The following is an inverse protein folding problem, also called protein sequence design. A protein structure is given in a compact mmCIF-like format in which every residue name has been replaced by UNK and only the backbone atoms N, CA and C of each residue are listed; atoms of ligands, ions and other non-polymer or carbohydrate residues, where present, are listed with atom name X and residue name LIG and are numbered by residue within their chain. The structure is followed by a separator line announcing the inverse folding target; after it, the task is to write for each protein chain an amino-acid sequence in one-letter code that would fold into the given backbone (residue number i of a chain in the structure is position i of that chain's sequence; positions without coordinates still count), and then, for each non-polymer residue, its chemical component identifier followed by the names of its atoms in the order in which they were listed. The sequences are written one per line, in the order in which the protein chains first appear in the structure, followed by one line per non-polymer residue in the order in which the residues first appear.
data_IF_096808416928
#
_entry.id   IF_096808416928
#
_cell.length_a   1.000
_cell.length_b   1.000
_cell.length_c   1.000
_cell.angle_alpha   90.00
_cell.angle_beta   90.00
_cell.angle_gamma   90.00
#
_symmetry.space_group_name_H-M   'P 1'
#
loop_
_entity.id
_entity.type
_entity.pdbx_description
1 polymer ?
#
# COMPACT_ATOMS: atom_id res chain seq x y z
N UNK A 1 26.00 81.39 -103.07
CA UNK A 1 25.17 82.80 -102.59
C UNK A 1 24.83 83.71 -103.86
N UNK A 2 23.19 83.58 -103.73
CA UNK A 2 22.68 84.56 -104.84
C UNK A 2 22.53 85.93 -104.22
N UNK A 3 22.66 86.93 -105.11
CA UNK A 3 22.86 88.26 -104.42
C UNK A 3 22.00 88.79 -104.33
N UNK A 4 22.19 89.59 -103.20
CA UNK A 4 21.25 90.09 -102.35
C UNK A 4 19.88 90.94 -103.00
N UNK A 5 19.76 91.20 -104.20
CA UNK A 5 18.98 91.89 -104.93
C UNK A 5 17.91 91.32 -105.51
N UNK A 6 18.10 90.04 -105.75
CA UNK A 6 17.23 88.86 -106.37
C UNK A 6 16.17 88.78 -104.99
N UNK A 7 16.32 88.52 -103.68
CA UNK A 7 15.58 88.45 -102.95
C UNK A 7 14.97 89.87 -102.55
N UNK A 8 15.36 90.85 -102.80
CA UNK A 8 13.80 92.08 -102.85
C UNK A 8 13.19 92.16 -103.47
N UNK A 9 13.35 91.83 -105.16
CA UNK A 9 12.40 91.07 -106.24
C UNK A 9 11.33 90.35 -105.49
N UNK A 10 11.62 89.23 -105.23
CA UNK A 10 11.18 87.95 -105.13
C UNK A 10 10.02 88.33 -103.88
N UNK A 11 10.22 89.14 -103.17
CA UNK A 11 9.40 89.16 -101.91
C UNK A 11 7.68 90.51 -102.09
N UNK A 12 8.83 91.30 -103.13
CA UNK A 12 8.07 92.20 -103.25
C UNK A 12 6.36 91.85 -104.14
N UNK A 13 6.51 91.06 -104.95
CA UNK A 13 5.57 90.48 -105.98
C UNK A 13 4.79 89.60 -105.17
N UNK A 14 5.26 88.83 -104.23
CA UNK A 14 4.36 87.85 -103.15
C UNK A 14 3.67 88.49 -102.49
N UNK A 15 3.80 89.84 -101.92
CA UNK A 15 2.98 90.65 -100.87
C UNK A 15 2.10 91.58 -101.77
N UNK A 16 2.04 91.55 -103.28
CA UNK A 16 1.04 92.18 -103.91
C UNK A 16 -0.11 91.13 -104.51
N UNK A 17 0.27 89.65 -104.45
CA UNK A 17 -1.11 88.56 -104.74
C UNK A 17 -1.69 88.27 -103.15
N UNK A 18 -1.31 88.15 -102.29
CA UNK A 18 -1.41 87.64 -101.32
C UNK A 18 -3.09 87.57 -100.29
N UNK A 19 -3.86 87.13 -100.08
CA UNK A 19 -4.97 87.10 -99.66
C UNK A 19 -5.11 87.34 -98.07
N UNK A 20 -5.82 88.37 -97.31
CA UNK A 20 -5.81 88.24 -96.22
C UNK A 20 -5.91 87.15 -95.32
N UNK A 21 -6.34 85.42 -96.26
CA UNK A 21 -5.92 84.68 -95.60
C UNK A 21 -4.75 83.78 -95.45
N UNK A 22 -3.94 84.13 -96.49
CA UNK A 22 -2.70 83.79 -96.94
C UNK A 22 -1.86 84.19 -95.42
N UNK A 23 -2.28 85.72 -94.75
CA UNK A 23 -1.47 86.44 -94.17
C UNK A 23 -1.69 85.48 -92.85
N UNK A 24 -2.90 85.61 -92.60
CA UNK A 24 -3.25 84.70 -91.52
C UNK A 24 -2.70 83.36 -91.01
N UNK A 25 -2.59 82.48 -92.46
CA UNK A 25 -1.77 81.20 -92.36
C UNK A 25 -0.50 81.56 -91.99
N UNK A 26 -0.12 82.18 -92.44
CA UNK A 26 1.61 82.65 -92.16
C UNK A 26 1.74 82.95 -90.91
N UNK A 27 1.16 84.09 -90.02
CA UNK A 27 1.18 84.46 -89.13
C UNK A 27 1.05 83.40 -87.96
N UNK A 28 -0.21 82.03 -88.35
CA UNK A 28 -0.56 81.02 -87.50
C UNK A 28 0.86 79.89 -87.83
N UNK A 29 1.47 79.92 -88.79
CA UNK A 29 3.02 79.11 -89.07
C UNK A 29 3.99 79.69 -88.36
N UNK A 30 4.08 80.99 -88.33
CA UNK A 30 4.74 81.39 -87.52
C UNK A 30 4.75 81.68 -86.45
N UNK A 31 3.37 82.01 -85.52
CA UNK A 31 3.23 81.61 -84.46
C UNK A 31 3.36 80.46 -83.83
N UNK A 32 2.84 79.20 -84.34
CA UNK A 32 3.26 77.71 -84.16
C UNK A 32 4.79 77.36 -84.24
N UNK A 33 5.13 77.61 -85.17
CA UNK A 33 6.69 77.68 -84.87
C UNK A 33 7.45 78.24 -83.85
N UNK A 34 7.34 78.97 -83.45
CA UNK A 34 7.56 79.84 -82.16
C UNK A 34 7.45 79.10 -81.22
N UNK A 35 6.10 78.49 -81.03
CA UNK A 35 5.77 77.58 -79.90
C UNK A 35 6.15 76.70 -80.11
N UNK A 36 6.96 75.45 -81.23
CA UNK A 36 7.61 74.68 -81.12
C UNK A 36 9.05 74.63 -80.60
N UNK A 37 9.98 75.98 -81.14
CA UNK A 37 10.86 76.27 -80.54
C UNK A 37 10.77 76.74 -79.44
N UNK A 38 9.89 77.48 -78.66
CA UNK A 38 10.17 77.62 -77.14
C UNK A 38 9.55 75.97 -76.27
N UNK A 39 8.95 75.33 -76.73
CA UNK A 39 8.71 74.11 -76.07
C UNK A 39 9.72 73.37 -76.41
N UNK A 40 10.34 73.00 -77.42
CA UNK A 40 11.83 72.27 -77.79
C UNK A 40 13.10 73.05 -76.83
N UNK A 41 12.97 74.44 -76.70
CA UNK A 41 13.71 75.31 -75.19
C UNK A 41 13.54 75.00 -74.28
N UNK A 42 12.59 74.27 -74.02
CA UNK A 42 11.99 73.93 -72.39
C UNK A 42 12.19 72.74 -72.13
N UNK A 43 12.16 71.80 -72.76
CA UNK A 43 12.30 70.32 -73.09
C UNK A 43 13.83 70.38 -73.07
N UNK A 44 14.79 71.19 -73.95
CA UNK A 44 16.28 71.25 -73.66
C UNK A 44 16.81 71.76 -72.46
N UNK A 45 15.65 72.70 -71.80
CA UNK A 45 16.44 73.22 -70.26
C UNK A 45 16.11 72.37 -69.70
N UNK A 46 14.95 71.32 -69.26
CA UNK A 46 14.73 70.11 -68.82
C UNK A 46 15.67 69.25 -69.02
N UNK A 47 15.92 68.70 -70.04
CA UNK A 47 17.07 67.58 -70.36
C UNK A 47 18.24 67.99 -69.72
N UNK A 48 18.93 69.35 -69.98
CA UNK A 48 19.41 70.41 -69.47
C UNK A 48 19.89 70.09 -67.89
N UNK A 49 18.85 70.18 -66.95
CA UNK A 49 18.93 70.02 -65.93
C UNK A 49 18.44 68.76 -65.45
N UNK A 50 17.80 67.82 -65.85
CA UNK A 50 18.40 66.18 -65.54
C UNK A 50 19.55 65.76 -66.12
N UNK A 51 20.33 66.10 -66.75
CA UNK A 51 21.75 66.14 -67.43
C UNK A 51 22.60 66.08 -67.02
N UNK A 52 22.57 67.91 -65.97
CA UNK A 52 23.60 68.36 -65.91
C UNK A 52 24.00 68.28 -63.99
N UNK A 53 23.23 67.41 -63.22
CA UNK A 53 23.60 67.27 -62.57
C UNK A 53 23.61 65.43 -62.24
N UNK A 54 24.40 65.08 -61.64
CA UNK A 54 24.66 63.37 -61.45
C UNK A 54 23.52 63.25 -60.49
N UNK A 55 22.35 62.47 -60.95
CA UNK A 55 21.72 62.28 -59.91
C UNK A 55 22.38 61.13 -58.69
N UNK A 56 22.45 60.47 -59.26
CA UNK A 56 23.60 59.56 -58.36
C UNK A 56 24.30 60.07 -57.62
N UNK A 57 24.43 61.26 -56.95
CA UNK A 57 25.04 62.58 -55.89
C UNK A 57 24.27 63.32 -55.18
N UNK A 58 22.76 62.98 -55.38
CA UNK A 58 21.77 63.44 -54.40
C UNK A 58 21.50 63.00 -52.97
N UNK A 59 21.43 63.72 -52.27
CA UNK A 59 21.40 62.64 -50.61
C UNK A 59 20.42 61.81 -50.77
N UNK A 60 18.96 62.58 -51.61
CA UNK A 60 18.22 61.38 -51.82
C UNK A 60 18.22 60.05 -52.56
N UNK A 61 19.08 60.49 -53.37
CA UNK A 61 19.38 59.29 -54.50
C UNK A 61 20.05 57.83 -53.29
N UNK A 62 21.24 58.67 -52.78
CA UNK A 62 21.72 58.37 -52.09
C UNK A 62 21.06 57.62 -51.18
N UNK A 63 20.27 58.05 -49.87
CA UNK A 63 19.73 57.27 -49.32
C UNK A 63 18.71 56.30 -49.73
N UNK A 64 18.12 56.26 -50.82
CA UNK A 64 16.75 55.82 -51.42
C UNK A 64 18.19 54.41 -51.99
N UNK A 65 19.16 54.24 -52.35
CA UNK A 65 19.69 53.36 -52.78
C UNK A 65 20.18 52.66 -51.30
N UNK A 66 20.94 53.76 -50.54
CA UNK A 66 21.21 52.76 -48.88
C UNK A 66 19.88 52.29 -48.56
N UNK A 67 18.43 52.27 -48.72
CA UNK A 67 17.15 51.92 -48.02
C UNK A 67 17.34 50.33 -49.17
N UNK A 68 17.56 50.45 -50.24
CA UNK A 68 17.40 49.18 -51.33
C UNK A 68 18.17 48.15 -51.01
N UNK A 69 19.06 48.17 -51.10
CA UNK A 69 20.62 47.60 -50.36
C UNK A 69 20.23 47.29 -49.15
N UNK A 70 20.19 47.75 -48.02
CA UNK A 70 19.51 47.13 -46.99
C UNK A 70 17.85 46.23 -46.80
N UNK A 71 16.97 46.79 -47.51
CA UNK A 71 16.02 46.26 -47.81
C UNK A 71 16.35 44.41 -48.88
N UNK A 72 17.36 44.29 -49.63
CA UNK A 72 17.56 43.59 -50.51
C UNK A 72 18.62 42.78 -49.52
N UNK A 73 19.37 43.25 -48.47
CA UNK A 73 20.24 42.47 -47.14
C UNK A 73 19.26 41.76 -46.29
N UNK A 74 18.23 42.17 -45.61
CA UNK A 74 16.91 41.99 -45.15
C UNK A 74 16.59 40.84 -45.93
N UNK A 75 16.09 40.45 -47.11
CA UNK A 75 15.30 39.83 -47.72
C UNK A 75 16.33 38.42 -47.63
N UNK A 76 17.49 38.87 -48.17
CA UNK A 76 18.38 37.55 -48.05
C UNK A 76 18.75 36.92 -46.81
N UNK A 77 19.15 37.77 -46.25
CA UNK A 77 19.41 37.34 -44.31
C UNK A 77 17.76 36.32 -44.20
N UNK A 78 16.65 36.66 -44.60
CA UNK A 78 15.44 36.14 -44.02
C UNK A 78 15.03 34.95 -45.33
N UNK A 79 15.70 34.89 -46.47
CA UNK A 79 15.28 33.76 -47.12
C UNK A 79 16.76 32.82 -46.07
N UNK A 80 17.60 32.80 -45.96
CA UNK A 80 18.36 31.83 -45.67
C UNK A 80 18.11 31.65 -44.22
N UNK A 81 17.57 32.19 -43.22
CA UNK A 81 16.76 32.06 -42.11
C UNK A 81 15.75 30.95 -42.45
N UNK A 82 14.68 31.31 -43.58
CA UNK A 82 13.71 30.68 -44.09
C UNK A 82 14.04 28.69 -44.41
N UNK A 83 15.42 29.28 -45.39
CA UNK A 83 16.07 27.60 -45.42
C UNK A 83 16.65 26.72 -44.36
N UNK A 84 17.25 27.52 -43.31
CA UNK A 84 17.61 27.03 -42.14
C UNK A 84 16.47 26.18 -41.43
N UNK A 85 15.15 26.83 -40.86
CA UNK A 85 14.11 26.64 -40.22
C UNK A 85 13.46 25.58 -41.09
N UNK A 86 13.24 25.65 -42.09
CA UNK A 86 12.63 23.88 -43.48
C UNK A 86 13.73 23.23 -43.01
N UNK A 87 14.77 22.93 -42.79
CA UNK A 87 16.00 22.07 -42.76
C UNK A 87 16.03 21.58 -40.50
N UNK A 88 15.90 22.14 -40.35
CA UNK A 88 15.52 21.85 -38.67
C UNK A 88 14.01 21.33 -38.52
N UNK A 89 13.14 21.90 -39.25
CA UNK A 89 11.85 20.96 -39.56
C UNK A 89 11.80 19.82 -39.70
N UNK A 90 12.43 19.59 -40.94
CA UNK A 90 12.45 18.43 -41.41
C UNK A 90 13.72 17.56 -40.71
N UNK A 91 14.26 17.78 -39.91
CA UNK A 91 15.46 16.89 -38.87
C UNK A 91 14.37 16.50 -37.94
N UNK A 92 13.73 17.53 -37.56
CA UNK A 92 12.90 17.37 -36.14
C UNK A 92 11.81 16.22 -36.83
N UNK A 93 11.17 16.22 -37.63
CA UNK A 93 10.14 15.37 -38.48
C UNK A 93 11.27 13.92 -38.52
N UNK A 94 12.04 13.69 -38.73
CA UNK A 94 12.52 12.72 -39.00
C UNK A 94 13.39 11.87 -37.95
N UNK A 95 13.62 12.72 -37.01
CA UNK A 95 13.44 12.49 -35.34
C UNK A 95 12.49 12.20 -34.79
N UNK A 96 11.23 12.88 -34.82
CA UNK A 96 10.18 12.23 -34.04
C UNK A 96 9.74 10.94 -34.80
N UNK A 97 9.51 10.69 -36.30
CA UNK A 97 9.21 9.53 -36.53
C UNK A 97 10.12 8.16 -36.18
N UNK A 98 11.22 8.90 -36.01
CA UNK A 98 12.36 7.69 -35.50
C UNK A 98 11.92 7.24 -34.02
N UNK A 99 11.47 8.16 -33.13
CA UNK A 99 11.43 7.78 -31.77
C UNK A 99 9.86 7.25 -31.80
N UNK A 100 8.95 7.56 -32.56
CA UNK A 100 7.78 6.79 -32.80
C UNK A 100 7.87 5.19 -33.00
N UNK A 101 8.72 5.13 -33.85
CA UNK A 101 9.16 3.63 -34.32
C UNK A 101 9.46 2.56 -33.05
N UNK A 102 10.68 3.52 -32.22
CA UNK A 102 11.04 3.01 -31.01
C UNK A 102 10.43 2.55 -30.01
N UNK A 103 9.06 3.84 -29.37
CA UNK A 103 8.45 3.58 -28.42
C UNK A 103 7.23 2.62 -29.11
N UNK A 104 6.67 2.69 -29.88
CA UNK A 104 5.93 1.15 -30.87
C UNK A 104 6.68 -0.19 -30.72
N UNK A 105 7.87 0.02 -31.16
CA UNK A 105 8.99 -1.52 -30.81
C UNK A 105 9.30 -2.01 -29.03
N UNK A 106 9.10 -0.78 -28.34
CA UNK A 106 9.68 -1.25 -26.82
C UNK A 106 8.37 -1.36 -26.09
N UNK A 107 6.69 -1.21 -26.72
CA UNK A 107 5.75 -1.44 -25.93
C UNK A 107 5.57 -2.77 -25.75
N UNK A 108 5.38 -3.73 -26.46
CA UNK A 108 5.44 -4.69 -26.13
C UNK A 108 6.34 -5.50 -24.92
N UNK A 109 7.35 -5.05 -24.72
CA UNK A 109 8.70 -5.38 -23.59
C UNK A 109 8.29 -3.99 -22.56
N UNK A 110 7.48 -3.25 -22.26
CA UNK A 110 6.69 -3.62 -21.00
C UNK A 110 5.81 -3.99 -20.54
N UNK A 111 4.57 -4.29 -21.45
CA UNK A 111 3.69 -4.80 -20.96
C UNK A 111 4.13 -5.92 -20.50
N UNK A 112 4.74 -7.17 -21.05
CA UNK A 112 4.89 -8.47 -20.69
C UNK A 112 5.90 -8.26 -19.29
N UNK A 113 6.61 -7.02 -19.10
CA UNK A 113 7.81 -7.14 -17.94
C UNK A 113 6.54 -6.57 -16.63
N UNK A 114 5.28 -6.19 -17.14
CA UNK A 114 4.44 -5.72 -16.27
C UNK A 114 3.37 -6.64 -16.06
N UNK A 115 3.05 -7.09 -16.75
CA UNK A 115 2.18 -8.72 -16.24
C UNK A 115 2.95 -9.16 -15.92
N UNK A 116 4.20 -9.61 -15.80
CA UNK A 116 4.85 -10.63 -15.42
C UNK A 116 5.33 -10.63 -13.98
N UNK A 117 5.18 -9.25 -13.92
CA UNK A 117 5.84 -8.76 -12.36
C UNK A 117 4.25 -8.66 -11.44
N UNK A 118 2.96 -8.35 -12.53
CA UNK A 118 2.05 -7.93 -11.78
C UNK A 118 1.44 -10.04 -11.42
N UNK A 119 1.94 -11.21 -11.87
CA UNK A 119 1.95 -12.20 -11.84
C UNK A 119 2.59 -12.82 -10.55
N UNK A 120 3.63 -12.45 -10.39
CA UNK A 120 4.54 -12.63 -9.54
C UNK A 120 4.25 -11.96 -8.12
N UNK A 121 3.60 -10.80 -8.15
CA UNK A 121 3.42 -10.10 -6.98
C UNK A 121 2.00 -10.99 -6.56
N UNK A 122 1.17 -11.31 -7.23
CA UNK A 122 0.11 -11.78 -7.03
C UNK A 122 0.37 -13.40 -6.64
N UNK A 123 1.36 -14.23 -7.08
CA UNK A 123 1.41 -15.64 -6.35
C UNK A 123 2.32 -15.23 -5.17
N UNK A 124 3.25 -13.97 -4.67
CA UNK A 124 3.30 -13.71 -3.64
C UNK A 124 2.66 -13.29 -2.40
N UNK A 125 1.74 -12.60 -2.91
CA UNK A 125 0.26 -12.32 -2.35
C UNK A 125 -0.79 -13.80 -1.83
N UNK A 126 -0.52 -14.87 -2.86
CA UNK A 126 -1.14 -15.96 -2.63
C UNK A 126 -0.17 -17.16 -1.35
N UNK A 127 1.17 -16.86 -1.96
CA UNK A 127 1.73 -17.95 -1.14
C UNK A 127 1.89 -17.54 0.16
N UNK A 128 1.71 -15.88 0.68
CA UNK A 128 1.90 -15.21 1.79
C UNK A 128 0.15 -15.70 2.87
N UNK A 129 -0.75 -15.66 1.84
CA UNK A 129 -2.07 -15.64 2.51
C UNK A 129 -1.95 -17.30 2.65
N UNK A 130 -1.64 -18.05 2.17
CA UNK A 130 -1.86 -19.66 2.10
C UNK A 130 -1.32 -20.08 3.45
N UNK A 131 0.29 -19.64 3.79
CA UNK A 131 1.10 -19.80 5.10
C UNK A 131 0.67 -19.13 5.69
N UNK A 132 0.24 -18.10 6.47
CA UNK A 132 -0.37 -17.38 7.24
C UNK A 132 -1.84 -17.84 7.80
N UNK A 133 -2.97 -18.42 6.80
CA UNK A 133 -4.03 -19.48 7.16
C UNK A 133 -3.29 -20.55 7.50
N UNK A 134 -2.30 -21.50 6.95
CA UNK A 134 -1.84 -22.25 7.40
C UNK A 134 -1.04 -22.50 9.04
N UNK A 135 0.10 -21.20 9.20
CA UNK A 135 0.37 -21.10 10.89
C UNK A 135 -0.87 -20.96 11.71
N UNK A 136 -2.07 -20.46 10.88
CA UNK A 136 -3.27 -20.07 12.21
C UNK A 136 -3.73 -21.48 12.11
N UNK A 137 -4.08 -22.51 11.00
CA UNK A 137 -4.83 -23.37 11.53
C UNK A 137 -4.37 -24.19 12.01
N UNK A 138 -2.47 -24.06 12.37
CA UNK A 138 -1.65 -24.53 13.55
C UNK A 138 -1.55 -24.79 14.72
N UNK A 139 -1.54 -23.73 14.74
CA UNK A 139 -2.02 -22.51 16.46
C UNK A 139 -3.49 -23.25 16.90
N UNK A 140 -4.36 -22.64 16.15
CA UNK A 140 -5.81 -23.28 16.70
C UNK A 140 -5.58 -24.93 16.93
N UNK A 141 -4.71 -25.68 16.16
CA UNK A 141 -4.59 -26.79 16.67
C UNK A 141 -4.05 -27.61 17.79
N UNK A 142 -3.14 -26.78 17.87
CA UNK A 142 -2.04 -27.24 18.91
C UNK A 142 -2.59 -26.02 20.36
N UNK A 143 -3.63 -25.56 20.16
CA UNK A 143 -3.92 -24.70 21.22
C UNK A 143 -5.21 -25.59 21.60
N UNK A 144 -5.83 -26.52 20.72
CA UNK A 144 -7.35 -26.78 20.81
C UNK A 144 -6.66 -28.44 21.62
N UNK A 145 -5.13 -29.14 20.78
CA UNK A 145 -4.86 -30.25 21.58
C UNK A 145 -4.55 -29.86 23.16
N UNK A 146 -3.48 -28.75 23.39
CA UNK A 146 -2.96 -28.26 24.35
C UNK A 146 -4.25 -28.53 25.70
N UNK A 147 -5.59 -27.57 25.41
CA UNK A 147 -6.52 -27.66 26.32
C UNK A 147 -7.53 -28.93 26.19
N UNK A 148 -7.34 -29.78 25.31
CA UNK A 148 -7.79 -31.01 25.59
C UNK A 148 -7.19 -32.23 26.21
N UNK A 149 -5.66 -32.01 26.31
CA UNK A 149 -4.51 -32.41 27.30
C UNK A 149 -4.75 -32.43 28.27
N UNK A 150 -4.98 -30.77 28.25
CA UNK A 150 -5.15 -30.29 29.93
C UNK A 150 -6.66 -30.90 30.87
N UNK A 151 -7.39 -31.05 29.79
CA UNK A 151 -8.76 -31.82 30.24
C UNK A 151 -9.22 -32.72 30.72
N UNK A 152 -8.09 -33.48 30.45
CA UNK A 152 -8.04 -34.98 30.47
C UNK A 152 -7.28 -35.31 31.91
N UNK A 153 -5.90 -34.61 31.36
CA UNK A 153 -5.33 -34.68 32.84
C UNK A 153 -6.36 -34.17 33.70
N UNK A 154 -6.99 -33.41 34.13
CA UNK A 154 -7.42 -32.74 35.19
C UNK A 154 -8.82 -33.82 35.42
N UNK A 155 -9.42 -34.15 34.30
CA UNK A 155 -10.32 -35.54 34.69
C UNK A 155 -9.77 -36.61 35.01
N UNK A 156 -8.58 -37.14 34.77
CA UNK A 156 -8.01 -38.35 34.80
C UNK A 156 -7.73 -37.74 36.33
N UNK A 157 -7.30 -36.76 36.90
CA UNK A 157 -6.74 -36.18 38.40
C UNK A 157 -7.85 -36.59 39.42
N UNK A 158 -8.91 -35.68 38.76
CA UNK A 158 -10.16 -36.26 39.63
C UNK A 158 -11.06 -37.43 39.39
N UNK A 159 -10.76 -38.11 38.53
CA UNK A 159 -10.55 -39.96 38.98
C UNK A 159 -10.38 -40.34 39.92
N UNK A 160 -8.57 -40.27 39.97
CA UNK A 160 -7.61 -40.66 40.55
C UNK A 160 -7.95 -40.30 42.35
N UNK A 161 -8.50 -38.73 42.12
CA UNK A 161 -9.08 -38.74 43.81
C UNK A 161 -10.04 -39.25 44.44
N UNK A 162 -10.99 -39.63 43.43
CA UNK A 162 -12.13 -39.63 43.77
C UNK A 162 -12.45 -41.39 44.42
N UNK A 163 -11.33 -42.15 43.31
CA UNK A 163 -11.27 -43.44 43.65
C UNK A 163 -9.61 -43.83 44.60
N UNK A 164 -9.09 -42.39 45.16
CA UNK A 164 -7.78 -43.01 46.34
C UNK A 164 -8.46 -43.79 47.64
N UNK A 165 -9.46 -44.23 47.54
CA UNK A 165 -9.49 -45.06 49.07
C UNK A 165 -10.36 -46.46 48.47
N UNK A 166 -10.17 -46.65 46.97
CA UNK A 166 -10.96 -47.81 46.87
C UNK A 166 -9.58 -48.76 46.39
N UNK A 167 -8.68 -49.16 47.41
CA UNK A 167 -7.70 -50.01 47.30
C UNK A 167 -8.02 -51.57 47.87
N UNK A 168 -9.16 -51.34 48.47
CA UNK A 168 -9.26 -53.08 48.56
C UNK A 168 -8.57 -53.71 49.43
N UNK A 169 -8.32 -52.43 51.06
CA UNK A 169 -7.80 -52.63 52.01
C UNK A 169 -9.17 -53.12 53.40
N UNK A 170 -8.59 -54.13 53.73
CA UNK A 170 -9.62 -55.53 54.52
C UNK A 170 -9.06 -54.65 55.99
N UNK A 171 -10.01 -55.18 56.92
CA UNK A 171 -9.22 -55.23 58.59
C UNK A 171 -8.65 -56.04 58.67
N UNK A 172 -8.20 -57.15 58.27
CA UNK A 172 -7.75 -58.36 58.77
C UNK A 172 -5.81 -58.00 58.18
N UNK A 173 -5.87 -57.30 57.22
CA UNK A 173 -4.91 -56.56 56.57
C UNK A 173 -4.54 -55.72 57.28
N UNK A 174 -4.81 -55.19 58.13
CA UNK A 174 -4.61 -53.76 59.46
C UNK A 174 -4.56 -54.67 60.52
N UNK A 175 -5.43 -55.81 61.06
CA UNK A 175 -5.35 -56.14 62.04
C UNK A 175 -3.90 -57.18 62.03
N UNK A 176 -4.05 -57.85 60.70
CA UNK A 176 -2.50 -58.96 60.91
C UNK A 176 -1.18 -58.37 60.68
N UNK A 177 -1.40 -57.67 59.76
CA UNK A 177 -0.08 -57.58 58.99
C UNK A 177 0.08 -55.98 59.23
N UNK A 178 -0.49 -55.03 59.79
CA UNK A 178 -0.51 -53.54 60.45
C UNK A 178 -0.31 -52.52 59.60
N UNK A 179 -0.63 -52.50 58.20
CA UNK A 179 -0.27 -51.76 57.22
C UNK A 179 -0.73 -50.18 57.07
N UNK A 180 0.27 -50.15 58.25
CA UNK A 180 -0.02 -48.68 58.27
C UNK A 180 0.29 -47.21 57.32
N UNK A 181 -0.67 -46.38 57.04
CA UNK A 181 -0.66 -45.17 55.69
C UNK A 181 -1.54 -45.56 54.74
N UNK A 182 -2.30 -47.14 54.76
CA UNK A 182 -3.03 -47.31 53.64
C UNK A 182 -4.10 -47.06 53.39
N UNK A 183 -4.54 -45.95 52.31
CA UNK A 183 -6.04 -45.69 52.23
C UNK A 183 -6.98 -46.89 52.19
N UNK A 184 -8.28 -46.22 52.60
CA UNK A 184 -9.07 -47.41 52.35
C UNK A 184 -10.48 -46.90 53.12
N UNK A 185 -11.51 -48.02 52.93
CA UNK A 185 -12.98 -47.30 52.75
C UNK A 185 -13.51 -48.35 53.75
N UNK A 186 -14.66 -48.01 54.83
CA UNK A 186 -14.80 -49.14 55.79
C UNK A 186 -16.42 -48.51 55.99
N UNK A 187 -17.28 -49.59 56.23
CA UNK A 187 -18.54 -48.94 56.91
C UNK A 187 -19.06 -50.01 58.16
N UNK A 188 -19.74 -49.75 59.49
CA UNK A 188 -19.65 -50.23 60.51
C UNK A 188 -20.93 -49.51 61.57
N UNK A 189 -20.73 -50.23 62.65
CA UNK A 189 -21.63 -49.97 63.69
C UNK A 189 -20.85 -49.18 65.11
N UNK A 190 -20.93 -47.94 65.31
CA UNK A 190 -20.46 -47.89 66.45
C UNK A 190 -20.99 -48.18 67.51
N UNK A 191 -20.12 -48.76 68.19
CA UNK A 191 -20.14 -49.46 69.65
C UNK A 191 -20.00 -48.67 71.03
N UNK A 192 -18.89 -47.76 70.49
CA UNK A 192 -18.44 -47.34 71.74
C UNK A 192 -18.07 -45.41 71.29
N UNK A 193 -18.68 -44.90 72.21
CA UNK A 193 -17.94 -43.43 71.65
C UNK A 193 -17.05 -43.17 72.71
N UNK A 194 -15.39 -42.38 72.76
CA UNK A 194 -14.87 -41.49 73.38
C UNK A 194 -14.26 -40.58 73.37
N UNK A 195 -14.72 -40.10 73.71
CA UNK A 195 -14.20 -38.03 73.37
C UNK A 195 -13.20 -37.31 74.28
N UNK A 196 -12.50 -36.92 73.07
CA UNK A 196 -11.02 -36.51 73.33
C UNK A 196 -11.75 -34.68 73.20
N UNK A 197 -10.36 -34.17 72.86
CA UNK A 197 -10.02 -32.91 72.57
C UNK A 197 -9.75 -32.62 71.03
N UNK A 198 -10.55 -32.32 70.45
CA UNK A 198 -10.38 -31.84 68.63
C UNK A 198 -10.75 -33.10 67.86
N UNK A 199 -10.53 -34.30 68.64
CA UNK A 199 -11.19 -35.45 67.92
C UNK A 199 -11.46 -36.25 68.87
N UNK A 200 -12.66 -37.30 68.32
CA UNK A 200 -13.35 -38.39 68.67
C UNK A 200 -12.90 -39.82 67.93
N UNK A 201 -12.78 -40.42 69.13
CA UNK A 201 -12.40 -41.92 69.01
C UNK A 201 -13.49 -42.39 69.40
N UNK A 202 -13.62 -43.87 68.08
CA UNK A 202 -15.27 -44.45 68.13
C UNK A 202 -14.24 -45.97 68.00
N UNK A 203 -15.46 -46.98 68.97
CA UNK A 203 -14.82 -48.56 68.38
C UNK A 203 -16.13 -48.99 67.56
N UNK A 204 -16.02 -49.25 66.45
CA UNK A 204 -16.65 -49.42 65.05
C UNK A 204 -16.65 -51.25 64.76
N UNK A 205 -17.94 -51.62 64.76
CA UNK A 205 -18.03 -53.15 64.71
C UNK A 205 -17.96 -52.70 63.10
N UNK A 206 -17.13 -53.07 62.12
CA UNK A 206 -16.68 -53.56 60.80
C UNK A 206 -18.09 -54.45 60.29
N UNK A 207 -18.68 -53.64 59.34
CA UNK A 207 -19.75 -54.61 58.60
C UNK A 207 -21.18 -54.93 59.69
N UNK A 208 -21.08 -54.51 60.88
CA UNK A 208 -21.88 -54.62 62.34
C UNK A 208 -21.50 -56.22 62.49
N UNK A 209 -20.22 -56.62 61.96
CA UNK A 209 -19.66 -57.63 62.82
C UNK A 209 -18.98 -57.51 64.48
N UNK A 210 -19.02 -57.68 65.75
CA UNK A 210 -18.73 -57.59 66.74
C UNK A 210 -17.35 -58.43 66.62
N UNK A 211 -16.88 -59.15 66.31
CA UNK A 211 -15.84 -59.99 66.32
C UNK A 211 -14.53 -59.03 65.07
N UNK A 212 -15.12 -58.03 64.20
CA UNK A 212 -14.31 -57.36 63.70
C UNK A 212 -14.42 -55.73 64.65
N UNK A 213 -13.60 -55.77 65.29
CA UNK A 213 -13.82 -54.20 65.54
C UNK A 213 -12.34 -53.12 65.00
N UNK A 214 -12.44 -52.41 64.98
CA UNK A 214 -11.68 -51.01 64.39
C UNK A 214 -11.78 -49.95 65.59
N UNK A 215 -9.93 -48.81 66.14
CA UNK A 215 -10.54 -48.16 66.32
C UNK A 215 -10.47 -46.61 65.70
N UNK A 216 -11.36 -45.84 65.80
CA UNK A 216 -12.03 -45.08 64.43
C UNK A 216 -11.80 -43.92 64.84
N UNK A 217 -10.76 -42.63 64.36
CA UNK A 217 -10.42 -41.59 64.68
C UNK A 217 -10.80 -40.45 64.11
N UNK A 218 -11.62 -39.43 64.24
CA UNK A 218 -12.43 -38.29 63.51
C UNK A 218 -12.40 -37.06 64.24
N UNK A 219 -11.81 -36.36 63.56
CA UNK A 219 -11.86 -34.94 64.17
C UNK A 219 -12.69 -34.30 63.94
N UNK A 220 -12.40 -33.51 65.09
CA UNK A 220 -13.90 -33.00 65.09
C UNK A 220 -14.80 -32.17 64.34
N UNK A 221 -14.08 -31.28 63.40
CA UNK A 221 -13.67 -30.59 62.39
C UNK A 221 -14.39 -31.04 61.11
N UNK A 222 -14.19 -32.30 60.96
CA UNK A 222 -14.73 -32.98 59.64
C UNK A 222 -16.33 -34.01 59.86
N UNK A 223 -16.83 -33.51 61.16
CA UNK A 223 -18.09 -33.75 61.32
C UNK A 223 -19.14 -32.99 60.93
N UNK A 224 -19.69 -33.90 60.10
CA UNK A 224 -21.13 -33.04 59.72
C UNK A 224 -22.77 -32.99 60.93
N UNK A 225 -22.14 -33.72 62.07
CA UNK A 225 -23.21 -34.27 62.70
C UNK A 225 -22.95 -34.80 63.97
N UNK A 226 -23.25 -35.13 64.88
CA UNK A 226 -22.98 -35.46 66.33
C UNK A 226 -22.85 -37.62 66.20
N UNK A 227 -22.09 -38.39 65.90
CA UNK A 227 -21.97 -39.34 65.71
C UNK A 227 -22.10 -40.25 67.52
N UNK A 228 -22.90 -41.04 67.46
CA UNK A 228 -23.36 -41.82 68.72
C UNK A 228 -23.39 -43.19 68.57
N UNK A 229 -23.55 -43.69 70.03
CA UNK A 229 -23.93 -45.35 69.44
C UNK A 229 -24.99 -45.78 69.32
N UNK A 230 -24.66 -47.32 68.43
CA UNK A 230 -25.57 -47.33 67.57
C UNK A 230 -25.77 -47.05 65.95
N UNK A 231 -25.40 -45.93 65.76
CA UNK A 231 -25.36 -45.27 64.50
C UNK A 231 -24.39 -46.26 63.39
N UNK A 232 -24.68 -46.15 62.01
CA UNK A 232 -24.13 -47.42 61.29
C UNK A 232 -23.59 -45.87 60.19
N UNK A 233 -22.35 -45.97 60.39
CA UNK A 233 -21.47 -45.37 59.67
C UNK A 233 -20.39 -45.71 58.29
N UNK A 234 -20.10 -45.04 57.43
CA UNK A 234 -19.65 -45.08 56.42
C UNK A 234 -18.60 -44.25 56.76
N UNK A 235 -17.01 -44.36 56.75
CA UNK A 235 -16.10 -43.63 56.58
C UNK A 235 -14.90 -43.89 55.86
N UNK A 236 -13.83 -43.33 55.49
CA UNK A 236 -12.95 -42.96 54.51
C UNK A 236 -11.38 -42.52 54.49
N UNK A 237 -10.47 -43.37 54.75
CA UNK A 237 -9.46 -42.52 55.30
C UNK A 237 -8.04 -43.69 55.34
N UNK A 238 -6.94 -43.58 56.34
CA UNK A 238 -5.43 -43.87 56.37
C UNK A 238 -5.92 -45.26 57.40
N UNK A 239 -4.47 -46.25 57.41
CA UNK A 239 -4.99 -47.25 58.72
C UNK A 239 -3.89 -46.63 59.46
N UNK A 240 -4.07 -46.75 60.96
CA UNK A 240 -2.97 -45.92 61.41
C UNK A 240 -2.16 -47.63 62.40
N UNK A 241 -2.61 -48.49 61.67
CA UNK A 241 -1.48 -50.00 62.50
C UNK A 241 -2.29 -50.34 63.20
N UNK A 242 -2.07 -51.16 64.51
CA UNK A 242 -2.54 -51.45 65.24
C UNK A 242 -2.13 -50.61 66.67
N UNK A 243 -3.27 -50.59 67.58
CA UNK A 243 -3.29 -49.80 68.73
C UNK A 243 -3.41 -50.85 70.12
N UNK A 244 -2.25 -50.90 71.02
CA UNK A 244 -2.61 -51.49 71.85
C UNK A 244 -2.57 -50.57 73.15
N UNK A 245 -3.78 -51.00 74.13
CA UNK A 245 -4.27 -50.55 75.49
C UNK A 245 -4.16 -51.26 76.51
N UNK A 246 -3.89 -51.17 77.81
CA UNK A 246 -4.58 -51.97 79.20
C UNK A 246 -5.77 -51.33 79.51
N UNK A 247 -6.83 -52.52 78.92
CA UNK A 247 -7.80 -52.69 79.85
C UNK A 247 -8.12 -52.27 81.00
N UNK A 248 -9.16 -51.69 82.09
CA UNK A 248 -9.75 -51.99 83.36
C UNK A 248 -9.07 -52.42 84.83
N UNK A 249 -8.95 -54.26 83.62
CA UNK A 249 -8.87 -55.18 84.24
C UNK A 249 -7.01 -55.55 84.48
N UNK A 250 -6.43 -54.99 83.68
CA UNK A 250 -4.86 -54.91 83.78
C UNK A 250 -4.66 -55.72 82.40
N UNK A 251 -5.62 -56.30 81.81
CA UNK A 251 -4.98 -56.97 80.03
C UNK A 251 -4.82 -56.03 79.43
N UNK A 252 -3.60 -56.36 78.21
CA UNK A 252 -3.59 -55.23 77.38
C UNK A 252 -4.38 -55.94 75.94
N UNK A 253 -4.71 -55.22 75.54
CA UNK A 253 -5.93 -55.42 74.14
C UNK A 253 -5.55 -54.54 73.04
N UNK A 254 -4.88 -55.06 71.59
CA UNK A 254 -4.46 -55.00 70.41
C UNK A 254 -5.34 -54.49 69.71
N UNK A 255 -6.08 -53.35 69.04
CA UNK A 255 -6.96 -53.61 67.72
C UNK A 255 -6.47 -52.55 66.72
N UNK A 256 -6.94 -52.89 65.50
CA UNK A 256 -6.79 -52.22 64.15
C UNK A 256 -7.23 -50.81 64.84
N UNK A 257 -6.89 -49.55 63.85
CA UNK A 257 -6.88 -48.40 64.07
C UNK A 257 -6.73 -47.61 63.04
N UNK A 258 -7.85 -46.70 62.53
CA UNK A 258 -8.08 -45.62 61.29
C UNK A 258 -7.94 -44.74 61.53
N UNK A 259 -7.62 -43.17 61.02
CA UNK A 259 -7.92 -42.34 60.91
C UNK A 259 -8.84 -41.86 59.82
N UNK A 260 -9.88 -40.81 59.91
CA UNK A 260 -10.94 -40.59 58.90
C UNK A 260 -10.60 -39.21 58.39
N UNK A 261 -10.60 -39.16 56.54
CA UNK A 261 -10.60 -37.82 56.08
C UNK A 261 -11.93 -37.64 55.91
N UNK A 262 -12.86 -38.49 55.72
CA UNK A 262 -14.46 -38.39 55.02
C UNK A 262 -15.43 -39.50 56.14
N UNK A 263 -16.60 -38.80 56.71
CA UNK A 263 -17.67 -40.10 57.30
C UNK A 263 -19.08 -39.56 57.07
N UNK A 264 -19.70 -40.73 56.69
CA UNK A 264 -21.23 -40.51 56.58
C UNK A 264 -21.89 -41.30 57.53
N UNK A 265 -23.09 -40.69 57.74
CA UNK A 265 -24.16 -41.61 58.60
C UNK A 265 -24.79 -42.17 57.87
#
# INVERSE_FOLDING_TARGET
MKKFSEIKEDFTDWIIGATKEDFLNVVIIYSKRLGLIALGFVLALIVNVIFSTPVEGTEEYKTLNSLYESSKEYGESLNEKVTELKKSIKDLEEENSLLTKKVEEAAPWFEMKEEERKAEEERIAQEKAQKEAEEKAKKEAEEKAAAEKKAQEEAAAKEAEAHKYETGLTWEDIAREGKIGTLGQFEGKIIQVMNGNGYTQYRVAINGNYDTIMLVEIDDSIKTETLLENDYIYFKGSSAGNMTYTTVLGAEMTIPAFIVDEVTR
#
